data_IF_831606004095
#
_entry.id   IF_831606004095
#
_cell.length_a   1.000
_cell.length_b   1.000
_cell.length_c   1.000
_cell.angle_alpha   90.00
_cell.angle_beta   90.00
_cell.angle_gamma   90.00
#
_symmetry.space_group_name_H-M   'P 1'
#
loop_
_entity.id
_entity.type
_entity.pdbx_description
1 polymer ?
#
# COMPACT_ATOMS: atom_id res chain seq x y z
N UNK A 1 -36.72 20.48 -21.08
CA UNK A 1 -36.25 19.75 -20.10
C UNK A 1 -34.86 19.78 -20.29
N UNK A 2 -33.96 20.53 -19.54
CA UNK A 2 -32.38 20.44 -19.43
C UNK A 2 -31.45 19.48 -18.77
N UNK A 3 -30.80 18.51 -19.73
CA UNK A 3 -30.23 17.85 -19.20
C UNK A 3 -29.14 17.68 -18.19
N UNK A 4 -28.86 17.43 -17.23
CA UNK A 4 -28.30 18.01 -15.81
C UNK A 4 -26.50 17.62 -16.93
N UNK A 5 -25.61 17.95 -16.81
CA UNK A 5 -24.20 17.79 -17.09
C UNK A 5 -23.79 17.14 -15.74
N UNK A 6 -23.71 15.88 -15.41
CA UNK A 6 -22.89 15.51 -14.48
C UNK A 6 -21.06 16.11 -14.68
N UNK A 7 -20.55 16.94 -13.97
CA UNK A 7 -19.34 17.35 -14.12
C UNK A 7 -18.91 16.56 -12.95
N UNK A 8 -18.08 16.12 -13.61
CA UNK A 8 -16.88 14.86 -12.61
C UNK A 8 -16.31 16.10 -11.87
N UNK A 9 -16.56 16.17 -10.58
CA UNK A 9 -15.28 16.49 -9.69
C UNK A 9 -14.58 15.31 -8.98
N UNK A 10 -13.22 15.39 -9.74
CA UNK A 10 -12.24 14.09 -9.27
C UNK A 10 -11.81 15.04 -7.97
N UNK A 11 -12.26 14.26 -6.88
CA UNK A 11 -11.61 14.45 -5.52
C UNK A 11 -10.22 14.91 -5.46
N UNK A 12 -9.72 15.72 -5.55
CA UNK A 12 -8.24 16.25 -5.27
C UNK A 12 -7.98 15.54 -4.03
N UNK A 13 -7.14 14.06 -3.67
CA UNK A 13 -6.72 14.38 -2.61
C UNK A 13 -5.67 14.92 -2.42
N UNK A 14 -5.49 16.26 -1.97
CA UNK A 14 -4.36 17.05 -2.12
C UNK A 14 -3.31 16.69 -0.92
N UNK A 15 -1.78 16.84 -0.93
CA UNK A 15 -1.13 16.59 -0.09
C UNK A 15 -1.16 17.12 0.90
N UNK A 16 -1.74 16.39 2.02
CA UNK A 16 -2.05 17.04 3.41
C UNK A 16 -0.35 17.00 3.79
N UNK A 17 -0.25 18.34 4.14
CA UNK A 17 1.21 18.57 4.22
C UNK A 17 0.97 18.28 6.03
N UNK A 18 1.68 16.46 6.15
CA UNK A 18 1.85 16.53 7.58
C UNK A 18 2.06 17.56 8.49
N UNK A 19 1.52 18.02 8.91
CA UNK A 19 1.71 18.82 10.12
C UNK A 19 2.05 17.76 10.99
N UNK A 20 3.58 17.94 11.54
CA UNK A 20 3.87 17.12 12.69
C UNK A 20 3.17 15.91 13.73
N UNK A 21 2.56 14.84 13.15
CA UNK A 21 2.20 13.91 13.34
C UNK A 21 3.13 13.43 14.60
N UNK A 22 2.38 13.52 15.71
CA UNK A 22 3.48 12.49 16.98
C UNK A 22 3.91 11.36 16.10
N UNK A 23 5.14 10.91 16.42
CA UNK A 23 6.13 9.99 15.88
C UNK A 23 5.69 9.31 17.16
N UNK A 24 5.37 7.82 17.17
CA UNK A 24 5.18 6.80 18.46
C UNK A 24 6.65 7.06 19.34
N UNK A 25 6.02 7.40 20.38
CA UNK A 25 7.20 7.19 21.59
C UNK A 25 7.35 6.31 21.73
N UNK A 26 8.57 5.37 21.62
CA UNK A 26 8.34 3.54 22.19
C UNK A 26 7.84 3.37 23.11
N UNK A 27 8.36 3.86 24.58
CA UNK A 27 8.41 3.12 25.66
C UNK A 27 6.71 2.88 26.31
N UNK A 28 5.81 3.86 25.90
CA UNK A 28 4.64 4.18 26.45
C UNK A 28 3.04 3.70 25.95
N UNK A 29 3.32 3.87 24.24
CA UNK A 29 2.48 3.36 23.66
C UNK A 29 2.87 2.33 23.08
N UNK A 30 3.84 1.47 23.25
CA UNK A 30 4.17 0.24 22.42
C UNK A 30 5.03 -0.71 23.01
N UNK A 31 4.95 -1.25 24.46
CA UNK A 31 5.73 -1.59 25.31
C UNK A 31 6.69 -3.13 24.89
N UNK A 32 6.33 -3.64 24.12
CA UNK A 32 7.01 -4.81 23.60
C UNK A 32 8.04 -4.58 22.10
N UNK A 33 9.04 -4.37 22.12
CA UNK A 33 10.06 -3.91 21.30
C UNK A 33 10.83 -5.70 20.90
N UNK A 34 11.12 -5.65 19.55
CA UNK A 34 12.33 -6.80 19.20
C UNK A 34 13.05 -6.32 17.73
N UNK A 35 13.96 -6.88 17.85
CA UNK A 35 14.79 -6.36 16.74
C UNK A 35 15.06 -7.90 15.72
N UNK A 36 14.55 -7.82 14.86
CA UNK A 36 14.48 -9.01 13.53
C UNK A 36 15.42 -8.63 12.48
N UNK A 37 16.55 -8.82 12.15
CA UNK A 37 17.65 -8.44 11.40
C UNK A 37 17.75 -6.93 11.45
N UNK A 38 17.44 -6.39 10.15
CA UNK A 38 17.53 -4.85 10.27
C UNK A 38 16.38 -4.46 10.47
N UNK A 39 15.07 -4.73 11.01
CA UNK A 39 13.92 -4.51 11.41
C UNK A 39 13.64 -4.08 12.82
N UNK A 40 13.55 -3.52 13.19
CA UNK A 40 13.19 -2.58 14.71
C UNK A 40 11.58 -2.52 14.92
N UNK A 41 10.97 -3.48 15.56
CA UNK A 41 9.30 -3.94 15.32
C UNK A 41 8.88 -3.30 17.07
N UNK A 42 7.88 -2.51 17.11
CA UNK A 42 7.42 -2.28 18.10
C UNK A 42 5.83 -2.47 18.11
N UNK A 43 5.42 -3.00 19.22
CA UNK A 43 3.90 -3.49 19.49
C UNK A 43 3.04 -3.14 20.74
N UNK A 44 2.00 -3.30 20.50
CA UNK A 44 0.93 -3.52 21.81
C UNK A 44 0.92 -4.71 22.51
N UNK A 45 1.03 -5.68 22.04
CA UNK A 45 1.09 -7.04 22.18
C UNK A 45 2.46 -7.71 22.31
N UNK A 46 3.05 -8.85 22.87
CA UNK A 46 3.70 -9.58 22.76
C UNK A 46 4.11 -10.06 21.06
N UNK A 47 5.56 -9.91 21.08
CA UNK A 47 5.99 -10.09 19.75
C UNK A 47 6.38 -11.76 19.52
N UNK A 48 5.80 -12.64 18.62
CA UNK A 48 5.99 -13.92 18.75
C UNK A 48 7.10 -14.28 17.97
N UNK A 49 7.71 -15.01 17.71
CA UNK A 49 8.55 -16.11 17.11
C UNK A 49 8.16 -16.19 15.82
N UNK A 50 6.43 -15.81 15.56
CA UNK A 50 6.11 -16.23 14.42
C UNK A 50 6.35 -14.80 13.59
N UNK A 51 6.52 -13.97 13.87
CA UNK A 51 7.00 -12.78 13.10
C UNK A 51 8.39 -12.65 12.53
N UNK A 52 9.24 -13.40 13.02
CA UNK A 52 10.33 -13.95 11.99
C UNK A 52 9.95 -14.32 10.75
N UNK A 53 9.00 -15.10 10.37
CA UNK A 53 8.43 -16.11 9.40
C UNK A 53 7.97 -14.44 8.42
N UNK A 54 7.26 -13.85 8.86
CA UNK A 54 6.27 -12.37 8.46
C UNK A 54 7.16 -11.70 7.69
N UNK A 55 8.23 -11.13 8.39
CA UNK A 55 9.52 -10.44 7.94
C UNK A 55 10.11 -11.16 6.89
N UNK A 56 10.40 -12.58 7.00
CA UNK A 56 11.16 -12.99 6.21
C UNK A 56 10.58 -13.35 4.44
N UNK A 57 8.90 -13.39 4.87
CA UNK A 57 7.91 -13.51 3.79
C UNK A 57 7.89 -11.66 3.12
N UNK A 58 8.53 -10.83 4.08
CA UNK A 58 8.12 -9.27 3.38
C UNK A 58 9.71 -8.66 2.18
N UNK A 59 11.08 -9.25 3.20
CA UNK A 59 11.65 -9.42 2.59
C UNK A 59 12.13 -9.69 1.27
N UNK A 60 11.75 -11.06 1.02
CA UNK A 60 11.70 -12.21 -0.34
C UNK A 60 10.91 -11.50 -1.15
N UNK A 61 9.27 -10.76 -0.71
CA UNK A 61 9.13 -10.18 -1.80
C UNK A 61 9.70 -8.82 -2.24
N UNK A 62 10.21 -7.93 -1.26
CA UNK A 62 11.58 -6.79 -1.98
C UNK A 62 12.42 -6.89 -2.63
N UNK A 63 13.33 -8.47 -2.12
CA UNK A 63 14.44 -9.12 -2.99
C UNK A 63 14.00 -9.08 -4.28
N UNK A 64 12.23 -9.43 -4.67
CA UNK A 64 11.87 -9.25 -5.77
C UNK A 64 12.15 -7.96 -7.44
N UNK A 65 12.25 -7.25 -6.62
CA UNK A 65 12.22 -5.44 -7.16
C UNK A 65 13.54 -5.20 -7.77
N UNK A 66 13.20 -5.14 -8.75
CA UNK A 66 14.53 -4.48 -9.81
C UNK A 66 15.54 -3.55 -9.14
N UNK A 67 15.20 -2.43 -8.24
CA UNK A 67 15.13 -1.53 -7.11
C UNK A 67 15.55 -1.43 -5.79
N UNK A 68 15.57 -3.23 -5.47
CA UNK A 68 16.24 -3.52 -4.35
C UNK A 68 17.07 -2.94 -3.96
N UNK A 69 17.26 -2.91 -2.80
CA UNK A 69 18.32 -2.68 -2.17
C UNK A 69 18.79 -3.75 -0.87
N UNK A 70 19.86 -4.14 -0.69
CA UNK A 70 20.23 -5.21 0.51
C UNK A 70 19.77 -4.18 2.21
N UNK A 71 19.84 -5.26 2.78
CA UNK A 71 19.65 -4.27 4.06
C UNK A 71 18.70 -3.23 4.52
N UNK A 72 17.96 -3.06 4.10
CA UNK A 72 16.62 -1.83 4.23
C UNK A 72 15.83 -2.51 5.69
N UNK A 73 16.30 -2.10 6.65
CA UNK A 73 15.72 -2.01 7.80
C UNK A 73 14.64 -1.03 7.68
N UNK A 74 13.60 -1.12 8.74
CA UNK A 74 12.51 -0.51 8.84
C UNK A 74 12.03 0.07 10.89
N UNK A 75 11.24 0.55 10.68
CA UNK A 75 11.09 0.87 11.94
C UNK A 75 8.98 0.86 12.00
N UNK A 76 8.69 -0.51 12.34
CA UNK A 76 7.66 -1.27 12.34
C UNK A 76 6.61 -0.99 13.54
N UNK A 77 5.50 -0.63 13.19
CA UNK A 77 4.38 -0.29 14.72
C UNK A 77 3.52 -1.08 14.77
N UNK A 78 3.23 -2.39 15.38
CA UNK A 78 2.34 -2.98 15.24
C UNK A 78 0.88 -2.83 16.38
N UNK A 79 -0.43 -2.18 15.72
CA UNK A 79 -1.09 -2.34 16.53
C UNK A 79 -2.14 -3.13 16.76
N UNK A 80 -3.39 -3.21 17.76
CA UNK A 80 -3.93 -3.97 17.41
C UNK A 80 -5.85 -3.34 16.70
N UNK A 81 -5.64 -2.13 16.43
CA UNK A 81 -6.18 -1.00 15.75
C UNK A 81 -6.67 -0.09 16.64
N UNK A 82 -8.04 -0.04 16.78
CA UNK A 82 -8.23 0.89 18.65
C UNK A 82 -8.04 2.27 18.41
N UNK A 83 -7.73 2.36 19.85
CA UNK A 83 -7.61 4.10 19.75
C UNK A 83 -5.60 4.73 19.51
N UNK A 84 -5.38 3.49 19.74
CA UNK A 84 -3.52 3.88 19.28
C UNK A 84 -3.88 4.38 17.41
N UNK A 85 -4.03 3.67 16.52
CA UNK A 85 -4.30 3.57 15.40
C UNK A 85 -4.94 4.91 14.75
N UNK A 86 -6.15 4.86 15.45
CA UNK A 86 -7.13 6.25 15.08
C UNK A 86 -5.98 7.52 15.35
N UNK A 87 -5.18 7.39 16.46
CA UNK A 87 -4.69 8.91 16.63
C UNK A 87 -3.61 8.94 15.99
N UNK A 88 -2.41 7.79 15.14
CA UNK A 88 -1.89 7.69 14.57
C UNK A 88 -1.87 7.94 12.54
N UNK A 89 -3.26 7.42 12.51
CA UNK A 89 -3.29 7.48 11.19
C UNK A 89 -4.51 8.61 10.61
N UNK A 90 -5.12 9.31 11.78
CA UNK A 90 -5.31 10.92 11.72
C UNK A 90 -6.75 10.33 10.61
N UNK A 91 -7.00 10.92 9.38
CA UNK A 91 -7.60 10.98 8.19
C UNK A 91 -7.70 9.86 7.79
N UNK A 92 -6.86 8.58 7.84
CA UNK A 92 -6.36 7.56 6.84
C UNK A 92 -7.01 6.25 7.62
N UNK A 93 -8.09 6.70 8.91
CA UNK A 93 -8.48 5.25 9.93
C UNK A 93 -8.78 4.28 9.11
N UNK A 94 -9.03 3.88 7.66
CA UNK A 94 -9.52 2.93 6.99
C UNK A 94 -8.59 2.27 5.90
N UNK A 95 -6.94 2.58 6.41
CA UNK A 95 -5.85 1.68 5.64
C UNK A 95 -5.07 0.99 6.62
N UNK A 96 -5.05 0.17 5.73
CA UNK A 96 -4.05 -1.31 6.51
C UNK A 96 -2.93 -0.87 7.39
N UNK A 97 -2.03 -0.07 6.60
CA UNK A 97 -0.69 1.03 7.01
C UNK A 97 -0.53 2.20 6.69
N UNK A 98 0.05 3.17 7.46
CA UNK A 98 0.92 4.11 6.64
C UNK A 98 2.40 3.60 6.86
N UNK A 99 3.10 4.34 5.94
CA UNK A 99 4.42 5.10 5.87
C UNK A 99 4.42 6.43 6.11
N UNK A 100 5.40 7.41 6.51
CA UNK A 100 6.08 8.73 6.84
C UNK A 100 6.74 8.92 5.68
N UNK A 101 6.58 9.85 4.80
CA UNK A 101 7.78 10.52 4.03
C UNK A 101 9.47 10.89 4.71
N UNK A 102 10.15 10.65 4.17
CA UNK A 102 11.48 10.62 4.57
C UNK A 102 11.94 9.62 6.09
N UNK A 103 11.41 8.43 6.12
CA UNK A 103 11.27 7.54 7.34
C UNK A 103 10.98 6.48 6.44
N UNK A 104 11.46 5.25 7.12
CA UNK A 104 11.45 3.92 6.84
C UNK A 104 10.42 3.55 7.88
N UNK A 105 9.11 4.21 8.49
CA UNK A 105 8.11 4.02 9.63
C UNK A 105 7.31 3.76 8.53
N UNK A 106 7.02 2.14 9.57
CA UNK A 106 5.84 1.68 9.12
C UNK A 106 5.00 1.38 10.53
N UNK A 107 3.88 1.91 10.12
CA UNK A 107 2.64 1.56 11.59
C UNK A 107 1.20 0.98 10.66
N UNK A 108 1.13 -0.34 11.41
CA UNK A 108 0.15 -1.00 10.63
C UNK A 108 -1.12 -1.00 11.54
N UNK A 109 -2.64 -0.71 11.02
CA UNK A 109 -3.26 -0.73 11.95
C UNK A 109 -3.34 -2.20 12.64
N UNK A 110 -4.78 -2.79 12.87
CA UNK A 110 -4.94 -4.21 13.32
C UNK A 110 -4.09 -5.14 12.51
N UNK A 111 -3.14 -5.98 13.87
CA UNK A 111 -2.45 -6.87 12.67
C UNK A 111 -2.55 -8.46 13.67
N UNK A 112 -2.45 -9.47 13.05
CA UNK A 112 -2.15 -10.66 13.72
C UNK A 112 -1.33 -11.57 12.81
N UNK A 113 0.03 -11.21 13.91
CA UNK A 113 1.25 -11.53 13.37
C UNK A 113 1.64 -13.08 13.51
N UNK A 114 0.69 -13.96 14.09
CA UNK A 114 1.00 -15.42 14.30
C UNK A 114 0.53 -15.94 12.47
N UNK A 115 -1.12 -15.82 12.32
CA UNK A 115 -1.65 -15.72 11.37
C UNK A 115 -1.02 -14.85 9.95
N UNK A 116 -0.27 -14.53 10.33
CA UNK A 116 0.23 -13.24 8.81
C UNK A 116 -0.92 -12.34 8.46
N UNK A 117 -1.83 -11.70 9.17
CA UNK A 117 -2.83 -11.20 8.85
C UNK A 117 -2.93 -9.56 9.35
N UNK A 118 -3.33 -8.57 8.41
CA UNK A 118 -3.86 -7.36 8.75
C UNK A 118 -5.29 -6.80 7.89
N UNK A 119 -5.90 -5.81 9.15
CA UNK A 119 -6.67 -5.51 8.74
C UNK A 119 -7.10 -4.08 8.68
N UNK A 120 -8.38 -3.64 7.72
CA UNK A 120 -8.54 -2.37 7.81
C UNK A 120 -9.99 -2.44 7.98
N UNK A 121 -10.86 -3.32 8.08
CA UNK A 121 -11.85 -3.35 8.80
C UNK A 121 -12.89 -3.14 7.42
N UNK A 122 -12.72 -3.31 6.28
CA UNK A 122 -13.65 -3.66 5.43
C UNK A 122 -13.82 -4.81 4.75
N UNK A 123 -15.95 -4.58 4.35
CA UNK A 123 -16.37 -6.33 4.13
C UNK A 123 -15.69 -6.82 3.13
N UNK A 124 -15.12 -6.25 2.07
CA UNK A 124 -14.79 -6.54 0.76
C UNK A 124 -13.13 -6.19 0.46
N UNK A 125 -12.10 -7.32 0.68
CA UNK A 125 -10.54 -6.18 0.42
C UNK A 125 -10.21 -5.79 1.85
N UNK A 126 -11.09 -6.27 3.00
CA UNK A 126 -10.37 -5.61 4.14
C UNK A 126 -9.74 -6.55 5.42
N UNK A 127 -9.02 -7.88 4.43
CA UNK A 127 -8.19 -8.57 5.25
C UNK A 127 -6.73 -8.81 4.13
N UNK A 128 -5.60 -8.46 4.24
CA UNK A 128 -4.17 -8.97 4.06
C UNK A 128 -3.42 -9.73 4.23
N UNK A 129 -2.27 -10.20 3.94
CA UNK A 129 -1.26 -10.90 4.54
C UNK A 129 -0.68 -9.57 5.43
N UNK A 130 -0.32 -9.70 6.60
CA UNK A 130 1.37 -9.10 6.92
C UNK A 130 2.05 -8.43 6.48
N UNK A 131 2.96 -9.73 5.60
CA UNK A 131 3.85 -9.46 4.90
C UNK A 131 4.19 -9.09 3.44
N UNK A 132 2.71 -8.96 3.36
CA UNK A 132 2.70 -7.88 1.53
C UNK A 132 2.59 -7.06 1.75
N UNK A 133 1.38 -6.37 3.32
CA UNK A 133 1.42 -4.91 3.72
C UNK A 133 2.86 -4.16 4.11
N UNK A 134 3.64 -4.71 4.55
CA UNK A 134 5.28 -4.53 5.31
C UNK A 134 5.63 -4.14 4.07
N UNK A 135 5.91 -5.11 2.62
CA UNK A 135 6.08 -5.35 1.79
C UNK A 135 6.23 -4.01 1.08
N UNK A 136 4.63 -3.51 0.69
CA UNK A 136 4.17 -2.34 0.40
C UNK A 136 4.40 -1.56 0.70
N UNK A 137 4.38 -1.00 1.76
CA UNK A 137 5.04 -0.03 2.21
C UNK A 137 6.22 0.35 2.44
N UNK A 138 7.11 -0.71 2.43
CA UNK A 138 8.66 -0.55 2.54
C UNK A 138 8.98 -0.43 0.81
N UNK A 139 8.13 -0.70 -0.14
CA UNK A 139 8.38 -0.60 -1.72
C UNK A 139 7.93 0.78 -2.07
N UNK A 140 7.25 2.22 -0.87
CA UNK A 140 7.48 3.19 -1.59
C UNK A 140 8.64 3.70 -0.79
N UNK A 141 9.57 3.26 0.02
CA UNK A 141 11.19 3.41 1.00
C UNK A 141 12.00 3.01 -0.92
N UNK A 142 12.01 2.11 -1.03
CA UNK A 142 12.69 1.93 -2.50
C UNK A 142 12.50 2.91 -3.56
N UNK A 143 10.87 3.24 -3.74
CA UNK A 143 11.06 3.61 -4.51
C UNK A 143 11.67 5.38 -4.54
N UNK A 144 11.41 5.94 -3.31
CA UNK A 144 12.37 7.16 -2.32
C UNK A 144 13.22 6.61 -2.84
N UNK A 145 14.14 6.45 -2.52
CA UNK A 145 15.77 5.98 -2.47
C UNK A 145 16.32 5.95 -4.11
N UNK A 146 15.17 5.08 -4.69
CA UNK A 146 15.50 5.19 -6.25
C UNK A 146 15.62 6.34 -7.04
N UNK A 147 14.56 7.18 -6.82
CA UNK A 147 14.25 8.04 -7.34
C UNK A 147 14.19 9.83 -6.96
N UNK A 148 14.38 9.87 -5.32
CA UNK A 148 14.23 10.59 -4.58
C UNK A 148 12.92 11.24 -3.92
N UNK A 149 12.54 11.49 -3.05
CA UNK A 149 11.48 12.21 -2.11
C UNK A 149 10.67 12.82 -3.10
N UNK A 150 10.88 13.63 -3.57
CA UNK A 150 10.44 14.44 -4.79
C UNK A 150 9.49 14.06 -5.88
N UNK A 151 10.52 13.36 -6.86
CA UNK A 151 9.98 12.53 -7.84
C UNK A 151 9.10 11.18 -7.68
N UNK A 152 8.96 10.36 -6.75
CA UNK A 152 8.27 9.68 -6.26
C UNK A 152 6.89 10.15 -5.87
N UNK A 153 6.81 11.60 -4.94
CA UNK A 153 5.88 12.33 -4.68
C UNK A 153 5.00 12.77 -5.66
N UNK A 154 5.91 13.08 -6.99
CA UNK A 154 5.11 13.81 -8.03
C UNK A 154 4.82 12.66 -9.24
N UNK A 155 5.15 11.50 -8.90
CA UNK A 155 5.02 9.86 -9.98
C UNK A 155 3.14 10.36 -9.81
N UNK A 156 2.54 9.96 -11.37
CA UNK A 156 1.32 9.40 -10.92
C UNK A 156 0.65 8.06 -10.14
N UNK A 157 -0.09 8.48 -8.78
CA UNK A 157 -0.40 7.54 -7.78
C UNK A 157 -0.75 5.91 -8.51
N UNK A 158 -1.21 5.68 -9.82
CA UNK A 158 -1.32 4.45 -10.22
C UNK A 158 0.22 3.99 -10.68
N UNK A 159 0.99 4.42 -10.38
CA UNK A 159 2.00 4.30 -10.47
C UNK A 159 2.75 3.40 -9.45
N UNK A 160 2.85 4.10 -8.41
CA UNK A 160 3.50 4.32 -7.08
C UNK A 160 2.82 3.13 -6.62
N UNK A 161 1.39 3.07 -6.38
CA UNK A 161 0.65 2.17 -5.68
C UNK A 161 0.91 0.94 -6.19
N UNK A 162 0.33 0.96 -7.51
CA UNK A 162 0.54 -0.52 -8.69
C UNK A 162 1.97 -1.06 -8.23
N UNK A 163 2.84 -0.58 -8.98
CA UNK A 163 4.09 -0.66 -8.29
C UNK A 163 4.51 -1.49 -6.64
N UNK A 164 4.29 -0.94 -5.75
CA UNK A 164 4.44 -1.36 -4.65
C UNK A 164 3.24 -2.25 -4.26
N UNK A 165 2.11 -2.72 -4.78
CA UNK A 165 0.87 -3.83 -4.94
C UNK A 165 2.11 -5.28 -5.80
N UNK A 166 2.50 -4.45 -6.68
CA UNK A 166 3.62 -5.40 -7.30
C UNK A 166 4.80 -6.02 -6.72
N UNK A 167 5.08 -5.29 -6.04
CA UNK A 167 6.45 -5.77 -5.14
C UNK A 167 5.90 -6.63 -4.33
N UNK A 168 5.32 -6.51 -3.52
CA UNK A 168 4.06 -7.05 -2.50
C UNK A 168 3.52 -8.18 -2.96
N UNK A 169 3.39 -8.61 -4.10
CA UNK A 169 2.71 -10.02 -4.75
C UNK A 169 1.87 -9.69 -4.75
N UNK A 170 0.49 -8.79 -4.65
CA UNK A 170 -0.89 -8.71 -4.38
C UNK A 170 -1.04 -7.77 -3.58
N UNK A 171 -2.51 -7.46 -4.22
CA UNK A 171 -3.23 -6.21 -3.24
C UNK A 171 -4.50 -6.68 -2.65
N UNK A 172 -5.16 -5.15 -2.20
CA UNK A 172 -6.52 -6.23 -1.31
C UNK A 172 -7.70 -7.47 -1.93
N UNK A 173 -7.72 -6.66 -3.27
CA UNK A 173 -8.36 -7.48 -4.35
C UNK A 173 -8.18 -8.85 -4.89
N UNK A 174 -8.72 -9.97 -4.78
CA UNK A 174 -8.68 -11.20 -6.10
C UNK A 174 -9.13 -10.60 -7.38
N UNK A 175 -8.43 -11.43 -8.25
CA UNK A 175 -9.31 -10.99 -9.76
C UNK A 175 -10.56 -11.76 -9.94
N UNK A 176 -10.62 -12.41 -8.86
CA UNK A 176 -12.43 -12.97 -8.84
C UNK A 176 -13.35 -11.46 -8.55
N UNK A 177 -12.99 -11.12 -7.26
CA UNK A 177 -13.45 -10.15 -6.35
C UNK A 177 -13.70 -8.92 -7.57
N UNK A 178 -12.70 -8.45 -8.09
CA UNK A 178 -12.21 -7.42 -8.91
C UNK A 178 -12.76 -7.59 -10.13
N UNK A 179 -13.22 -8.82 -10.69
CA UNK A 179 -14.22 -8.92 -11.79
C UNK A 179 -15.70 -8.92 -11.66
N UNK A 180 -16.16 -9.46 -10.23
CA UNK A 180 -17.72 -9.18 -9.46
C UNK A 180 -17.89 -7.65 -9.98
N UNK A 181 -16.74 -6.60 -9.06
CA UNK A 181 -16.85 -5.64 -8.79
C UNK A 181 -16.85 -4.76 -10.30
N UNK A 182 -16.56 -4.80 -10.73
CA UNK A 182 -16.10 -3.79 -12.44
C UNK A 182 -17.91 -4.25 -13.36
N UNK A 183 -17.71 -5.65 -13.19
CA UNK A 183 -19.09 -6.55 -13.93
C UNK A 183 -20.44 -5.44 -13.33
N UNK A 184 -20.43 -5.79 -11.89
CA UNK A 184 -21.65 -4.86 -11.08
C UNK A 184 -21.63 -3.21 -10.94
N UNK A 185 -20.58 -2.42 -11.99
CA UNK A 185 -20.48 -1.58 -11.71
C UNK A 185 -20.44 -1.10 -10.69
N UNK A 186 -19.65 -1.50 -9.53
CA UNK A 186 -19.41 -0.57 -7.98
C UNK A 186 -17.77 0.28 -8.26
N UNK A 187 -18.30 1.15 -7.51
CA UNK A 187 -16.88 2.22 -7.07
C UNK A 187 -16.23 1.56 -6.13
N UNK A 188 -15.19 1.02 -6.26
CA UNK A 188 -14.84 0.83 -4.77
C UNK A 188 -13.20 1.02 -4.47
N UNK A 189 -12.83 1.50 -3.27
CA UNK A 189 -11.62 2.03 -3.22
C UNK A 189 -10.50 1.42 -3.61
N UNK A 190 -10.45 0.07 -3.30
CA UNK A 190 -9.27 -0.98 -3.80
C UNK A 190 -9.11 -1.23 -5.20
N UNK A 191 -10.22 -1.07 -6.06
CA UNK A 191 -10.08 -0.98 -7.62
C UNK A 191 -9.27 0.03 -7.93
N UNK A 192 -9.05 0.63 -7.66
CA UNK A 192 -7.94 1.86 -8.31
C UNK A 192 -6.50 0.68 -8.54
N UNK A 193 -5.86 0.55 -7.15
CA UNK A 193 -5.23 -0.21 -6.46
C UNK A 193 -4.77 -1.21 -7.70
N UNK A 194 -5.83 -2.25 -7.64
CA UNK A 194 -6.40 -3.60 -8.73
C UNK A 194 -5.46 -3.19 -9.90
N UNK A 195 -6.34 -2.12 -10.42
CA UNK A 195 -6.38 -1.69 -11.65
C UNK A 195 -4.73 -1.38 -11.97
N UNK A 196 -4.36 -0.44 -10.99
CA UNK A 196 -2.56 -0.12 -11.45
C UNK A 196 -1.97 -1.03 -11.34
N UNK A 197 -1.90 -2.04 -10.34
CA UNK A 197 -0.77 -3.03 -10.41
C UNK A 197 -1.02 -3.91 -11.23
N UNK A 198 -2.61 -4.10 -12.01
CA UNK A 198 -2.50 -5.02 -13.57
C UNK A 198 -1.48 -4.43 -14.36
N UNK A 199 -2.04 -2.54 -14.76
CA UNK A 199 -1.37 -1.94 -15.45
C UNK A 199 0.93 -1.79 -15.28
N UNK A 200 0.70 -1.63 -14.29
CA UNK A 200 2.79 -1.94 -14.24
C UNK A 200 3.14 -3.42 -14.37
N UNK A 201 2.12 -4.18 -14.07
CA UNK A 201 2.70 -5.82 -14.69
C UNK A 201 2.86 -5.71 -15.78
N UNK A 202 1.73 -5.36 -16.61
CA UNK A 202 1.83 -5.91 -17.81
C UNK A 202 3.09 -4.77 -18.82
N UNK A 203 3.11 -3.50 -17.91
CA UNK A 203 4.29 -2.66 -18.18
C UNK A 203 5.71 -3.01 -18.26
N UNK A 204 5.52 -3.47 -16.71
CA UNK A 204 7.40 -4.03 -16.72
C UNK A 204 7.41 -5.27 -17.61
N UNK A 205 6.29 -6.64 -17.79
CA UNK A 205 6.43 -7.34 -18.77
C UNK A 205 6.99 -7.26 -19.85
N UNK A 206 6.47 -6.08 -20.81
CA UNK A 206 6.80 -5.40 -21.75
C UNK A 206 8.18 -5.07 -21.81
N UNK A 207 8.49 -4.04 -21.12
CA UNK A 207 9.95 -3.28 -20.77
C UNK A 207 11.19 -3.81 -20.16
N UNK A 208 10.76 -5.40 -20.08
CA UNK A 208 11.77 -6.08 -19.38
C UNK A 208 12.20 -5.69 -18.27
N UNK A 209 11.31 -5.41 -17.50
CA UNK A 209 11.04 -5.46 -15.94
C UNK A 209 11.67 -4.27 -15.50
N UNK A 210 12.07 -3.08 -16.43
CA UNK A 210 12.81 -1.54 -16.04
C UNK A 210 12.28 -1.23 -15.21
N UNK A 211 12.21 -0.70 -14.20
CA UNK A 211 11.13 0.45 -13.02
C UNK A 211 11.40 2.03 -13.59
N UNK A 212 12.84 2.00 -14.47
CA UNK A 212 13.11 3.73 -14.53
C UNK A 212 12.16 3.84 -15.94
N UNK A 213 12.04 2.76 -16.93
CA UNK A 213 11.10 2.84 -17.69
C UNK A 213 9.48 3.19 -17.70
N UNK A 214 8.97 2.56 -16.52
CA UNK A 214 8.08 2.27 -15.80
C UNK A 214 8.09 3.74 -15.38
N UNK A 215 8.74 4.45 -14.96
CA UNK A 215 8.08 5.83 -14.04
C UNK A 215 8.56 7.17 -14.76
N UNK A 216 9.27 6.78 -16.42
CA UNK A 216 9.86 7.89 -17.42
C UNK A 216 8.89 8.36 -18.32
N UNK A 217 8.07 7.21 -18.68
CA UNK A 217 6.82 7.51 -19.71
C UNK A 217 5.37 7.91 -19.23
N UNK A 218 5.02 8.55 -19.57
CA UNK A 218 3.31 8.74 -20.22
C UNK A 218 2.66 8.21 -20.33
N UNK A 219 2.44 6.76 -20.15
CA UNK A 219 1.37 5.75 -21.39
C UNK A 219 0.55 6.36 -20.65
N UNK A 220 -0.61 6.28 -22.11
CA UNK A 220 -1.87 6.67 -22.17
C UNK A 220 -2.50 6.11 -21.22
N UNK A 221 -3.27 6.53 -20.63
CA UNK A 221 -4.78 6.11 -19.77
C UNK A 221 -5.28 5.35 -20.73
N UNK A 222 -5.06 3.94 -19.79
CA UNK A 222 -6.00 2.87 -20.54
C UNK A 222 -7.48 3.08 -19.94
N UNK A 223 -7.97 4.01 -20.91
CA UNK A 223 -9.59 3.99 -20.85
C UNK A 223 -10.16 2.71 -20.79
N UNK A 224 -10.58 2.18 -19.47
CA UNK A 224 -11.32 0.92 -19.43
C UNK A 224 -12.36 0.96 -20.32
N UNK A 225 -13.31 0.18 -21.34
CA UNK A 225 -14.03 -0.13 -22.08
C UNK A 225 -15.37 0.28 -21.04
N UNK A 226 -15.89 1.45 -21.38
CA UNK A 226 -17.54 1.87 -20.38
C UNK A 226 -17.89 0.41 -20.78
N UNK A 227 -18.87 -0.19 -19.91
CA UNK A 227 -19.79 -1.18 -20.36
C UNK A 227 -20.79 -1.11 -21.37
N UNK A 228 -20.73 -1.39 -22.29
CA UNK A 228 -21.89 -0.82 -23.01
C UNK A 228 -23.37 -1.42 -22.88
N UNK A 229 -23.72 -0.55 -22.45
CA UNK A 229 -25.31 -0.86 -22.09
C UNK A 229 -26.02 -2.10 -22.99
N UNK A 230 -26.53 -3.05 -23.22
CA UNK A 230 -27.06 -4.03 -23.44
C UNK A 230 -28.36 -2.91 -24.35
N UNK A 231 -28.09 -3.01 -25.92
CA UNK A 231 -29.17 -2.35 -26.82
C UNK A 231 -30.49 -2.80 -26.31
N UNK A 232 -31.19 -2.28 -26.02
CA UNK A 232 -32.94 -2.42 -25.99
C UNK A 232 -33.94 -1.59 -26.46
#
# INVERSE_FOLDING_TARGET
MAGARSRWLLALAAPAIAASAPQPSDDLAFPFHRQIGGHHISAEFPIPSAMDAVLARADQRLSTSAIAVPGLGSRIFLTNGGWRWRALAKASVSAFAISRPGSELVIVNRSDMVRDLAFNGRRIGGVRPLSQVIAHEMAHGLLRRHFGLAAAQAAPAWKVEGYCDFVAGGGSLSDAEAARLIAAGTDHPALPYYLGRKRVEAILARNGGSVDALFANDDPVIHEPKPQRPAT
#
